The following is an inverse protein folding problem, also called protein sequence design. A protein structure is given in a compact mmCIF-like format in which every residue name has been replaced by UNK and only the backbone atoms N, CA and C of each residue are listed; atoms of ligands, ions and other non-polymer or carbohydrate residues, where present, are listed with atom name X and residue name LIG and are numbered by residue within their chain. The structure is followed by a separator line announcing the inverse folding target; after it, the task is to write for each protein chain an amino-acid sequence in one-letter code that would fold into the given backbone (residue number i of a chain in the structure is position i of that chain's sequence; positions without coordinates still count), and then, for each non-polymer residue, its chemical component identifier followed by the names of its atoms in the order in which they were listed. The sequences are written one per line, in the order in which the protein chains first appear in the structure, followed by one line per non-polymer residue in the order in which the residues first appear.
data_IF_865131947084
#
_entry.id   IF_865131947084
#
_cell.length_a   1.000
_cell.length_b   1.000
_cell.length_c   1.000
_cell.angle_alpha   90.00
_cell.angle_beta   90.00
_cell.angle_gamma   90.00
#
_symmetry.space_group_name_H-M   'P 1'
#
loop_
_entity.id
_entity.type
_entity.pdbx_description
1 polymer ?
#
# COMPACT_ATOMS: atom_id res chain seq x y z
N UNK A 1 13.56 16.65 -7.64
CA UNK A 1 14.57 17.66 -6.68
C UNK A 1 13.71 17.27 -5.19
N UNK A 2 13.88 18.01 -4.01
CA UNK A 2 13.29 17.97 -2.77
C UNK A 2 12.86 19.22 -2.43
N UNK A 3 12.95 20.48 -3.86
CA UNK A 3 12.05 21.50 -3.89
C UNK A 3 10.71 20.91 -4.47
N UNK A 4 10.83 20.41 -5.58
CA UNK A 4 9.03 19.35 -6.22
C UNK A 4 8.55 18.43 -5.03
N UNK A 5 9.07 18.02 -4.39
CA UNK A 5 8.69 17.00 -3.07
C UNK A 5 8.22 18.52 -2.05
N UNK A 6 8.53 19.05 -1.87
CA UNK A 6 8.39 20.19 -0.48
C UNK A 6 6.72 21.34 -1.38
N UNK A 7 6.83 21.45 -2.77
CA UNK A 7 6.35 22.38 -3.05
C UNK A 7 4.53 21.01 -2.92
N UNK A 8 4.66 20.04 -3.84
CA UNK A 8 3.62 19.54 -3.96
C UNK A 8 3.23 18.69 -2.56
N UNK A 9 3.95 18.64 -1.40
CA UNK A 9 3.31 18.43 0.10
C UNK A 9 2.61 20.09 0.45
N UNK A 10 3.29 21.11 0.37
CA UNK A 10 2.50 21.91 0.60
C UNK A 10 1.13 22.24 0.08
N UNK A 11 0.79 21.66 -1.85
CA UNK A 11 -0.33 22.19 -2.56
C UNK A 11 -1.12 21.27 -1.76
N UNK A 12 -0.86 19.63 -1.39
CA UNK A 12 -1.97 18.90 -0.92
C UNK A 12 -2.47 19.68 0.52
N UNK A 13 -2.00 19.83 1.28
CA UNK A 13 -1.86 20.34 2.75
C UNK A 13 -3.51 21.82 2.64
N UNK A 14 -2.78 22.53 1.52
CA UNK A 14 -3.51 23.76 1.45
C UNK A 14 -4.89 23.35 0.39
N UNK A 15 -5.14 22.40 -0.28
CA UNK A 15 -6.18 21.55 -1.35
C UNK A 15 -7.68 21.40 -0.44
N UNK A 16 -6.89 20.41 0.97
CA UNK A 16 -7.94 19.83 1.29
C UNK A 16 -7.88 20.30 2.82
N UNK A 17 -7.12 21.41 3.04
CA UNK A 17 -7.47 22.17 4.35
C UNK A 17 -8.75 22.40 4.93
N UNK A 18 -9.80 22.81 3.73
CA UNK A 18 -11.03 23.07 4.23
C UNK A 18 -11.72 22.32 4.49
N UNK A 19 -11.71 20.71 4.35
CA UNK A 19 -12.83 19.54 4.24
C UNK A 19 -12.36 19.09 5.57
N UNK A 20 -13.24 19.41 6.92
CA UNK A 20 -13.53 18.60 8.26
C UNK A 20 -13.60 17.23 8.01
N UNK A 21 -13.82 16.26 7.08
CA UNK A 21 -13.86 14.68 6.81
C UNK A 21 -12.45 14.04 6.87
N UNK A 22 -11.84 14.98 6.12
CA UNK A 22 -10.33 14.35 5.87
C UNK A 22 -9.32 15.37 6.75
N UNK A 23 -9.48 15.94 7.36
CA UNK A 23 -8.71 16.50 8.63
C UNK A 23 -7.98 16.22 8.78
N UNK A 24 -8.36 14.63 9.88
CA UNK A 24 -7.82 13.48 10.45
C UNK A 24 -6.98 12.72 9.64
N UNK A 25 -7.25 12.64 8.53
CA UNK A 25 -6.20 11.33 7.66
C UNK A 25 -5.41 12.44 7.34
N UNK A 26 -5.75 13.80 6.44
CA UNK A 26 -4.40 14.59 6.21
C UNK A 26 -3.51 14.68 7.13
N UNK A 27 -3.89 14.65 8.86
CA UNK A 27 -2.84 15.19 9.74
C UNK A 27 -1.73 13.75 9.89
N UNK A 28 -2.17 12.61 9.87
CA UNK A 28 -1.60 11.31 9.74
C UNK A 28 -1.06 10.83 8.59
N UNK A 29 -1.34 11.27 7.39
CA UNK A 29 -0.85 11.40 6.22
C UNK A 29 0.48 12.19 6.15
N UNK A 30 0.42 13.80 6.97
CA UNK A 30 1.61 14.24 6.72
C UNK A 30 2.85 13.98 7.71
N UNK A 31 2.34 13.54 9.23
CA UNK A 31 3.03 12.50 10.27
C UNK A 31 3.81 11.51 9.49
N UNK A 32 2.98 10.65 9.10
CA UNK A 32 3.76 10.03 8.82
C UNK A 32 4.83 9.12 7.93
N UNK A 33 4.01 10.34 6.35
CA UNK A 33 4.54 10.01 4.57
C UNK A 33 5.02 11.29 4.14
N UNK A 34 4.95 12.29 4.86
CA UNK A 34 5.80 13.65 4.72
C UNK A 34 6.75 13.78 5.18
N UNK A 35 6.90 13.82 6.96
CA UNK A 35 7.91 13.45 7.63
C UNK A 35 8.47 12.61 7.76
N UNK A 36 7.86 11.76 8.21
CA UNK A 36 8.88 10.28 8.94
C UNK A 36 9.70 9.47 7.49
N UNK A 37 8.75 9.37 6.40
CA UNK A 37 8.97 8.03 5.32
C UNK A 37 9.09 8.73 4.00
N UNK A 38 9.74 10.30 3.90
CA UNK A 38 9.23 10.84 2.76
C UNK A 38 10.01 10.09 1.67
N UNK A 39 10.58 8.98 1.46
CA UNK A 39 11.33 8.59 0.12
C UNK A 39 9.98 7.52 -0.56
N UNK A 40 8.71 8.24 -0.52
CA UNK A 40 8.02 6.99 -1.58
C UNK A 40 7.54 7.64 -3.01
N UNK A 41 7.95 9.13 -2.68
CA UNK A 41 7.62 10.15 -4.10
C UNK A 41 8.20 9.17 -5.18
N UNK A 42 8.06 9.51 -6.52
CA UNK A 42 8.28 8.87 -7.82
C UNK A 42 10.24 9.89 -7.79
N UNK A 43 10.34 10.51 -7.66
CA UNK A 43 11.63 11.52 -7.59
C UNK A 43 12.30 10.86 -6.41
N UNK A 44 12.06 10.29 -5.99
CA UNK A 44 12.99 9.67 -4.83
C UNK A 44 13.73 8.38 -5.04
N UNK A 45 13.38 7.81 -6.18
CA UNK A 45 13.91 6.70 -6.68
C UNK A 45 14.14 6.91 -8.23
N UNK A 46 14.76 7.50 -8.71
CA UNK A 46 14.72 7.96 -10.18
C UNK A 46 15.16 6.59 -11.00
N UNK A 47 14.01 6.43 -12.30
CA UNK A 47 13.93 5.37 -12.58
C UNK A 47 14.00 4.17 -12.76
N UNK A 48 13.09 4.29 -11.04
CA UNK A 48 12.57 2.89 -10.78
C UNK A 48 11.18 2.71 -10.42
N UNK A 49 10.61 1.56 -11.26
CA UNK A 49 9.24 1.75 -11.23
C UNK A 49 8.59 2.23 -10.15
N UNK A 50 7.69 3.42 -10.12
CA UNK A 50 6.25 2.92 -8.62
C UNK A 50 5.40 2.11 -9.21
N UNK A 51 5.82 0.97 -8.90
CA UNK A 51 4.27 0.39 -8.92
C UNK A 51 4.22 -0.89 -8.11
N UNK A 52 3.50 -0.44 -7.38
CA UNK A 52 2.64 -1.66 -6.64
C UNK A 52 1.81 -2.81 -7.31
N UNK A 53 1.41 -2.72 -8.34
CA UNK A 53 0.61 -3.70 -9.28
C UNK A 53 1.58 -5.22 -8.47
N UNK A 54 2.68 -5.88 -8.09
CA UNK A 54 3.09 -6.90 -8.04
C UNK A 54 2.52 -7.17 -6.24
N UNK A 55 2.24 -6.50 -5.98
CA UNK A 55 1.88 -6.60 -4.26
C UNK A 55 -0.09 -6.49 -4.20
N UNK A 56 -0.29 -5.19 -4.85
CA UNK A 56 -1.67 -5.86 -5.71
C UNK A 56 -1.98 -7.05 -6.28
N UNK A 57 -1.41 -7.29 -7.04
CA UNK A 57 -1.70 -8.77 -7.54
C UNK A 57 -1.76 -9.80 -6.88
N UNK A 58 -0.76 -9.84 -6.13
CA UNK A 58 -0.47 -10.80 -4.86
C UNK A 58 -1.86 -11.16 -3.82
N UNK A 59 -2.07 -9.66 -3.39
CA UNK A 59 -3.08 -9.65 -2.50
C UNK A 59 -4.11 -9.65 -3.22
N UNK A 60 -4.69 -10.08 -4.65
CA UNK A 60 -6.02 -10.18 -5.32
C UNK A 60 -5.97 -11.66 -5.55
N UNK A 61 -4.90 -12.45 -5.89
CA UNK A 61 -4.96 -13.71 -5.62
C UNK A 61 -5.11 -14.11 -4.28
N UNK A 62 -4.39 -13.84 -3.02
CA UNK A 62 -4.68 -14.25 -2.13
C UNK A 62 -6.27 -14.03 -1.48
N UNK A 63 -6.85 -13.16 -1.94
CA UNK A 63 -8.19 -12.42 -1.29
C UNK A 63 -9.21 -13.76 -2.32
N UNK A 64 -8.85 -13.60 -3.82
CA UNK A 64 -10.05 -14.44 -4.73
C UNK A 64 -10.16 -15.79 -4.70
N UNK A 65 -8.79 -16.44 -4.40
CA UNK A 65 -8.32 -17.70 -4.44
C UNK A 65 -8.47 -18.40 -2.80
N UNK A 66 -7.61 -17.77 -2.26
CA UNK A 66 -7.96 -18.34 -0.76
C UNK A 66 -8.35 -18.03 0.37
N UNK A 67 -8.73 -16.42 0.79
CA UNK A 67 -9.87 -16.52 1.47
C UNK A 67 -11.06 -15.62 1.49
N UNK A 68 -11.35 -15.73 -0.41
CA UNK A 68 -12.75 -15.21 -0.79
C UNK A 68 -13.39 -13.73 -0.20
N UNK A 69 -12.11 -13.07 0.56
CA UNK A 69 -12.32 -12.08 1.13
C UNK A 69 -13.15 -12.06 2.64
N UNK A 70 -13.24 -13.66 3.05
CA UNK A 70 -13.86 -13.86 4.69
C UNK A 70 -13.13 -13.80 5.68
N UNK A 71 -12.89 -13.30 6.43
CA UNK A 71 -11.87 -13.45 7.92
C UNK A 71 -12.59 -15.14 8.17
N UNK A 72 -11.47 -15.87 8.25
CA UNK A 72 -11.19 -17.29 8.58
C UNK A 72 -10.86 -17.62 10.32
N UNK A 73 -11.38 -18.47 11.04
CA UNK A 73 -11.08 -19.12 11.83
C UNK A 73 -9.77 -19.07 11.78
N UNK A 74 -9.02 -19.13 12.70
CA UNK A 74 -8.15 -20.07 12.70
C UNK A 74 -7.27 -21.33 12.24
N UNK A 75 -8.28 -22.10 12.84
CA UNK A 75 -8.39 -23.77 12.34
C UNK A 75 -8.48 -23.94 11.08
N UNK A 76 -9.28 -22.84 9.97
CA UNK A 76 -9.41 -23.29 8.67
C UNK A 76 -8.71 -22.17 7.87
N UNK A 77 -8.34 -21.44 8.90
CA UNK A 77 -6.82 -20.23 7.94
C UNK A 77 -5.28 -21.22 7.66
N UNK A 78 -5.28 -21.60 8.95
CA UNK A 78 -3.70 -22.39 8.73
C UNK A 78 -3.54 -23.40 8.13
N UNK A 79 -4.98 -24.67 7.40
CA UNK A 79 -4.88 -25.15 6.20
C UNK A 79 -4.68 -24.56 4.71
N UNK A 80 -5.26 -23.80 4.67
CA UNK A 80 -5.73 -22.49 3.43
C UNK A 80 -4.29 -21.78 3.34
N UNK A 81 -3.90 -21.51 4.46
CA UNK A 81 -2.43 -20.77 4.11
C UNK A 81 -1.15 -21.85 3.73
N UNK A 82 -0.82 -23.33 4.49
CA UNK A 82 -0.48 -24.25 3.76
C UNK A 82 -0.60 -24.51 2.32
N UNK A 83 -2.03 -24.76 2.07
CA UNK A 83 -2.28 -24.60 0.30
C UNK A 83 -1.33 -23.80 -0.42
N UNK A 84 -1.91 -22.61 0.09
CA UNK A 84 -1.19 -21.53 -0.57
C UNK A 84 0.53 -21.39 -1.31
N UNK A 85 0.71 -21.83 0.34
CA UNK A 85 2.58 -21.59 0.13
C UNK A 85 2.66 -22.86 -1.07
N UNK A 86 2.22 -24.22 -0.35
CA UNK A 86 2.40 -25.40 -1.52
C UNK A 86 2.21 -24.92 -3.35
N UNK A 87 0.71 -24.16 -3.35
CA UNK A 87 0.45 -23.84 -4.76
C UNK A 87 1.77 -22.95 -4.85
N UNK A 88 2.15 -21.99 -4.54
CA UNK A 88 2.98 -21.32 -4.93
C UNK A 88 4.66 -21.68 -5.17
N UNK A 89 4.62 -22.43 -4.43
CA UNK A 89 5.79 -23.49 -4.63
C UNK A 89 5.98 -24.42 -5.57
N UNK A 90 4.88 -25.04 -6.16
CA UNK A 90 4.77 -25.94 -7.57
C UNK A 90 4.53 -24.79 -8.25
N UNK A 91 3.82 -23.76 -8.49
CA UNK A 91 3.65 -22.85 -9.47
C UNK A 91 5.25 -22.76 -10.48
N UNK A 92 5.54 -23.69 -11.47
CA UNK A 92 6.66 -23.11 -12.66
C UNK A 92 5.75 -21.79 -13.33
N UNK A 93 6.99 -20.86 -13.24
CA UNK A 93 6.22 -19.97 -13.74
C UNK A 93 6.70 -19.82 -15.48
#
# INVERSE_FOLDING_TARGET
SDDIFNCGSLLLTQKWSADPAIQQFQQYFFDQWITKLPLWYEGAAFNLPSTNNGCESLNGKIKQQYTLRNKLHLSSFLPKVEQMLNDWSTATL
#
